data_IF_177454350730
#
_entry.id   IF_177454350730
#
_cell.length_a   1.000
_cell.length_b   1.000
_cell.length_c   1.000
_cell.angle_alpha   90.00
_cell.angle_beta   90.00
_cell.angle_gamma   90.00
#
_symmetry.space_group_name_H-M   'P 1'
#
loop_
_entity.id
_entity.type
_entity.pdbx_description
1 polymer ?
#
# COMPACT_ATOMS: atom_id res chain seq x y z
N UNK A 1 -5.00 -1.39 13.27
CA UNK A 1 -3.92 -0.84 12.90
C UNK A 1 -3.29 -2.63 12.46
N UNK A 2 -3.69 -2.53 10.61
CA UNK A 2 -3.68 -3.84 9.83
C UNK A 2 -2.53 -4.64 10.63
N UNK A 3 -3.11 -6.08 10.31
CA UNK A 3 -2.09 -6.94 11.29
C UNK A 3 -1.16 -7.27 10.19
N UNK A 4 0.28 -6.69 10.85
CA UNK A 4 1.76 -7.01 9.92
C UNK A 4 1.57 -8.27 8.92
N UNK A 5 2.10 -8.74 7.90
CA UNK A 5 2.13 -9.61 7.39
C UNK A 5 0.88 -10.53 7.10
N UNK A 6 -0.14 -9.51 6.91
CA UNK A 6 -1.51 -10.30 6.22
C UNK A 6 -1.66 -10.77 4.98
N UNK A 7 -0.27 -10.30 4.24
CA UNK A 7 -0.37 -10.35 2.69
C UNK A 7 0.64 -11.64 2.77
N UNK A 8 0.37 -13.03 2.18
CA UNK A 8 0.84 -14.18 1.47
C UNK A 8 2.15 -13.91 0.80
N UNK A 9 2.99 -14.75 0.49
CA UNK A 9 4.73 -14.37 -0.34
C UNK A 9 4.29 -14.94 -2.12
N UNK A 10 3.30 -15.25 -2.48
CA UNK A 10 2.48 -15.42 -3.78
C UNK A 10 1.82 -13.97 -4.00
N UNK A 11 0.70 -13.59 -3.09
CA UNK A 11 0.06 -12.10 -3.11
C UNK A 11 1.09 -10.78 -3.32
N UNK A 12 2.54 -10.99 -2.30
CA UNK A 12 3.21 -9.66 -2.23
C UNK A 12 4.04 -9.61 -3.50
N UNK A 13 4.19 -11.05 -4.20
CA UNK A 13 4.87 -11.19 -5.55
C UNK A 13 4.19 -10.57 -6.48
N UNK A 14 3.18 -11.22 -6.34
CA UNK A 14 2.23 -10.22 -7.56
C UNK A 14 1.77 -8.63 -7.19
N UNK A 15 1.78 -8.01 -6.12
CA UNK A 15 1.80 -6.63 -6.19
C UNK A 15 3.12 -5.86 -6.44
N UNK A 16 3.70 -6.56 -6.20
CA UNK A 16 5.52 -6.13 -6.59
C UNK A 16 5.91 -6.10 -7.92
N UNK A 17 5.00 -6.97 -8.82
CA UNK A 17 4.78 -7.23 -10.28
C UNK A 17 3.96 -6.37 -10.31
N UNK A 18 2.32 -6.12 -10.04
CA UNK A 18 1.74 -5.55 -10.49
C UNK A 18 1.95 -3.57 -10.45
N UNK A 19 2.94 -3.48 -9.57
CA UNK A 19 3.70 -2.08 -8.59
C UNK A 19 4.74 -1.57 -10.19
N UNK A 20 5.00 -2.53 -11.31
CA UNK A 20 6.34 -1.89 -11.99
C UNK A 20 5.51 -1.91 -13.03
N UNK A 21 4.33 -3.04 -14.06
CA UNK A 21 3.84 -2.85 -15.12
C UNK A 21 2.68 -1.98 -14.94
N UNK A 22 1.78 -1.54 -13.77
CA UNK A 22 0.94 -0.96 -14.03
C UNK A 22 0.80 0.36 -14.77
N UNK A 23 0.25 1.25 -15.04
CA UNK A 23 0.65 2.18 -16.31
C UNK A 23 -0.47 3.29 -15.52
N UNK A 24 -1.77 2.95 -15.00
CA UNK A 24 -2.40 4.05 -13.66
C UNK A 24 -1.37 4.43 -12.52
N UNK A 25 -1.07 5.97 -12.60
CA UNK A 25 -0.20 6.32 -11.61
C UNK A 25 -1.26 5.89 -10.01
N UNK A 26 -2.70 6.36 -9.83
CA UNK A 26 -3.44 5.88 -8.93
C UNK A 26 -3.53 4.65 -8.72
N UNK A 27 -3.67 3.84 -9.06
CA UNK A 27 -3.67 2.24 -9.00
C UNK A 27 -1.85 1.93 -8.37
N UNK A 28 -1.11 2.00 -9.03
CA UNK A 28 0.36 1.59 -8.58
C UNK A 28 0.05 2.62 -7.11
N UNK A 29 -0.48 4.02 -6.54
CA UNK A 29 0.06 4.53 -5.26
C UNK A 29 -0.96 3.22 -4.43
N UNK A 30 -1.93 3.09 -4.99
CA UNK A 30 -2.55 2.19 -4.12
C UNK A 30 -1.87 1.08 -3.71
N UNK A 31 -1.43 0.26 -4.50
CA UNK A 31 -0.48 -1.24 -4.48
C UNK A 31 0.47 -0.56 -3.39
N UNK A 32 1.33 0.21 -3.50
CA UNK A 32 2.33 0.87 -3.07
C UNK A 32 1.96 0.68 -1.11
N UNK A 33 0.65 1.71 -1.36
CA UNK A 33 0.13 1.74 -0.03
C UNK A 33 0.08 0.27 1.12
N UNK A 34 -0.73 -0.44 0.24
CA UNK A 34 -0.85 -2.16 0.45
C UNK A 34 0.25 -2.54 1.03
N UNK A 35 1.32 -2.41 -0.04
CA UNK A 35 2.73 -3.27 0.45
C UNK A 35 3.16 -2.50 1.42
N UNK A 36 3.02 -1.06 1.83
CA UNK A 36 3.61 -1.08 3.03
C UNK A 36 3.08 -1.14 3.93
N UNK A 37 1.83 -0.95 4.49
CA UNK A 37 0.82 -1.57 5.26
C UNK A 37 1.30 -2.78 5.53
N UNK A 38 1.01 -3.93 4.73
CA UNK A 38 2.10 -5.56 4.55
C UNK A 38 3.17 -4.93 5.75
N UNK A 39 3.92 -4.25 5.40
CA UNK A 39 5.63 -4.10 5.83
C UNK A 39 5.55 -3.38 7.39
N UNK A 40 3.87 -3.01 7.47
CA UNK A 40 4.01 -2.78 9.11
C UNK A 40 3.82 -1.32 9.58
N UNK A 41 4.39 -0.70 7.91
CA UNK A 41 4.01 0.77 8.03
C UNK A 41 2.67 1.68 8.68
N UNK A 42 2.57 2.90 9.64
CA UNK A 42 1.42 3.13 9.96
C UNK A 42 0.82 4.13 8.85
N UNK A 43 -0.15 3.91 9.15
CA UNK A 43 -1.26 4.75 7.75
C UNK A 43 -0.12 6.89 7.75
N UNK A 44 0.09 6.87 8.91
CA UNK A 44 0.78 8.37 8.76
C UNK A 44 2.34 8.05 8.09
N UNK A 45 3.11 7.36 8.82
CA UNK A 45 4.29 6.97 7.42
C UNK A 45 3.99 6.97 6.20
N UNK A 46 2.96 5.95 5.53
CA UNK A 46 3.00 5.85 4.43
C UNK A 46 2.17 6.93 3.89
N UNK A 47 1.50 7.76 4.50
CA UNK A 47 0.99 9.70 4.05
C UNK A 47 2.38 10.03 3.63
N UNK A 48 2.87 10.01 4.32
CA UNK A 48 4.37 11.24 4.73
C UNK A 48 5.16 10.66 3.28
N UNK A 49 5.61 9.18 3.42
CA UNK A 49 6.24 8.80 2.39
C UNK A 49 5.37 8.73 0.84
N UNK A 50 4.39 8.52 0.30
CA UNK A 50 3.27 8.81 -0.72
C UNK A 50 3.83 10.71 -1.31
N UNK A 51 3.66 11.44 0.25
CA UNK A 51 3.04 12.58 0.13
C UNK A 51 1.82 12.92 -0.19
N UNK A 52 0.55 12.71 0.40
CA UNK A 52 -0.53 12.32 -0.18
C UNK A 52 -1.32 12.16 1.36
N UNK A 53 -2.75 12.71 1.50
CA UNK A 53 -3.11 13.01 2.73
C UNK A 53 -3.52 11.70 3.80
N UNK A 54 -3.44 11.63 5.10
CA UNK A 54 -3.54 10.94 5.69
C UNK A 54 -5.37 10.23 5.46
N UNK A 55 -6.10 11.37 4.99
CA UNK A 55 -7.36 10.90 4.88
C UNK A 55 -7.42 10.40 3.86
N UNK A 56 -6.60 10.27 2.50
CA UNK A 56 -6.88 9.20 1.66
C UNK A 56 -6.15 8.22 1.79
N UNK A 57 -5.05 8.23 2.88
CA UNK A 57 -4.53 6.48 3.52
C UNK A 57 -5.59 5.87 3.77
N UNK A 58 -6.28 6.49 4.52
CA UNK A 58 -7.08 5.95 5.39
C UNK A 58 -8.63 5.13 4.62
N UNK A 59 -8.94 6.24 3.78
CA UNK A 59 -9.80 5.76 2.88
C UNK A 59 -9.79 4.39 1.97
N UNK A 60 -8.40 4.20 1.72
CA UNK A 60 -7.85 2.97 0.58
C UNK A 60 -7.90 2.04 2.01
N UNK A 61 -7.00 2.17 3.04
CA UNK A 61 -6.81 1.14 3.67
C UNK A 61 -7.24 0.80 5.15
N UNK A 62 -8.59 1.34 5.24
CA UNK A 62 -9.63 0.95 6.01
C UNK A 62 -10.13 -0.24 5.61
N UNK A 63 -9.27 -1.29 5.93
CA UNK A 63 -10.62 -3.06 5.95
C UNK A 63 -9.40 -3.73 6.78
#
# INVERSE_FOLDING_TARGET
>A
MPAKDFLDLEEKKNLQKALKEEERAEVRERILMFLLLNDGKTQREIADFIGCSLKTVAHWCVH
#
